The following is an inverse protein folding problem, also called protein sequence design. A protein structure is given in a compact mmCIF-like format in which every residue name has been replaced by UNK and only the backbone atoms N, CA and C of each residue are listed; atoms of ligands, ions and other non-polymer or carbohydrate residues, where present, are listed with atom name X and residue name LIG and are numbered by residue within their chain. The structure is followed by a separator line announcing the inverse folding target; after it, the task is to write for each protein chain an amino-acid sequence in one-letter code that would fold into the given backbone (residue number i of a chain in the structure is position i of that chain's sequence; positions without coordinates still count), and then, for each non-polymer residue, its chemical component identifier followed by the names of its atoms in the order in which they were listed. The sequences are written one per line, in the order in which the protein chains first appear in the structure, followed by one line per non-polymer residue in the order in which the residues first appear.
data_IF_290107174452
#
_entry.id   IF_290107174452
#
_cell.length_a   1.000
_cell.length_b   1.000
_cell.length_c   1.000
_cell.angle_alpha   90.00
_cell.angle_beta   90.00
_cell.angle_gamma   90.00
#
_symmetry.space_group_name_H-M   'P 1'
#
loop_
_entity.id
_entity.type
_entity.pdbx_description
1 polymer ?
#
# COMPACT_ATOMS: atom_id res chain seq x y z
N UNK A 1 -7.59 -25.55 -12.91
CA UNK A 1 -6.93 -24.63 -12.72
C UNK A 1 -6.56 -24.11 -11.47
N UNK A 2 -5.35 -24.30 -10.91
CA UNK A 2 -4.63 -24.53 -9.68
C UNK A 2 -5.14 -23.03 -8.96
N UNK A 3 -5.78 -22.71 -7.70
CA UNK A 3 -5.83 -21.52 -7.21
C UNK A 3 -5.15 -20.77 -6.06
N UNK A 4 -5.38 -19.59 -6.00
CA UNK A 4 -3.94 -18.66 -5.43
C UNK A 4 -4.54 -18.04 -4.55
N UNK A 5 -4.45 -17.63 -3.36
CA UNK A 5 -4.66 -16.60 -2.72
C UNK A 5 -3.47 -15.38 -2.30
N UNK A 6 -4.06 -14.44 -2.40
CA UNK A 6 -2.97 -13.49 -1.96
C UNK A 6 -3.14 -12.38 -0.58
N UNK A 7 -2.09 -12.67 0.17
CA UNK A 7 -2.56 -11.71 1.62
C UNK A 7 -1.38 -10.28 1.55
N UNK A 8 -2.19 -9.36 1.05
CA UNK A 8 -1.26 -7.81 1.03
C UNK A 8 -1.51 -6.91 1.74
N UNK A 9 -1.17 -5.69 1.82
CA UNK A 9 -1.76 -4.15 1.90
C UNK A 9 -2.65 -4.14 0.97
N UNK A 10 -3.59 -4.44 0.44
CA UNK A 10 -4.64 -4.40 -0.63
C UNK A 10 -5.73 -3.01 -0.36
N UNK A 11 -6.10 -2.82 1.04
CA UNK A 11 -6.68 -1.89 1.08
C UNK A 11 -6.32 -1.15 2.10
N UNK A 12 -5.00 -0.65 1.91
CA UNK A 12 -4.13 0.65 2.57
C UNK A 12 -4.42 2.15 2.25
N UNK A 13 -5.44 2.44 0.97
CA UNK A 13 -5.76 3.83 0.55
C UNK A 13 -4.19 4.52 0.83
N UNK A 14 -3.23 3.62 0.06
CA UNK A 14 -2.10 4.33 -0.56
C UNK A 14 -2.36 3.63 -2.28
N UNK A 15 -1.47 4.78 -3.11
CA UNK A 15 -1.64 3.99 -4.13
C UNK A 15 -0.19 2.59 -4.69
N UNK A 16 0.55 2.91 -3.83
CA UNK A 16 1.71 2.17 -3.98
C UNK A 16 1.01 0.34 -3.75
N UNK A 17 0.52 0.78 -2.45
CA UNK A 17 0.02 -0.79 -1.59
C UNK A 17 -1.18 -1.20 -2.58
N UNK A 18 -2.29 -0.43 -3.33
CA UNK A 18 -3.03 -0.80 -4.48
C UNK A 18 -2.27 -1.59 -5.33
N UNK A 19 -1.23 -0.63 -6.27
CA UNK A 19 -0.87 -1.05 -7.48
C UNK A 19 0.14 -1.96 -7.40
N UNK A 20 0.47 -2.43 -5.99
CA UNK A 20 1.61 -3.59 -5.67
C UNK A 20 0.56 -5.05 -5.83
N UNK A 21 -0.57 -4.57 -5.44
CA UNK A 21 -1.67 -5.99 -5.44
C UNK A 21 -2.39 -6.39 -6.32
N UNK A 22 -2.78 -4.78 -6.95
CA UNK A 22 -3.16 -5.25 -8.74
C UNK A 22 -2.27 -5.78 -9.44
N UNK A 23 -1.10 -5.53 -9.22
CA UNK A 23 -0.15 -6.01 -10.44
C UNK A 23 0.21 -7.46 -10.26
N UNK A 24 0.77 -8.07 -9.06
CA UNK A 24 0.68 -9.29 -8.57
C UNK A 24 0.14 -10.02 -8.88
N UNK A 25 -1.55 -9.91 -8.28
CA UNK A 25 -2.72 -10.22 -8.80
C UNK A 25 -2.75 -10.15 -10.53
N UNK A 26 -2.22 -9.40 -11.14
CA UNK A 26 -2.82 -9.71 -12.88
C UNK A 26 -1.34 -10.99 -13.40
N UNK A 27 -0.15 -10.65 -12.67
CA UNK A 27 0.99 -11.46 -13.32
C UNK A 27 0.64 -13.05 -12.93
N UNK A 28 0.06 -13.34 -11.84
CA UNK A 28 -0.41 -14.40 -11.39
C UNK A 28 -1.65 -14.98 -12.88
N UNK A 29 -2.57 -14.12 -12.48
CA UNK A 29 -4.16 -14.24 -13.57
C UNK A 29 -3.25 -14.92 -14.95
N UNK A 30 -1.98 -14.06 -15.50
CA UNK A 30 -1.20 -14.12 -16.58
C UNK A 30 -0.69 -15.49 -16.51
N UNK A 31 -0.04 -16.33 -16.01
CA UNK A 31 0.24 -17.30 -16.03
C UNK A 31 -0.42 -18.72 -15.84
N UNK A 32 -2.38 -18.31 -15.84
CA UNK A 32 -2.96 -19.14 -16.01
C UNK A 32 -3.46 -19.65 -14.69
N UNK A 33 -3.41 -18.95 -13.41
CA UNK A 33 -3.90 -19.49 -12.11
C UNK A 33 -5.08 -18.94 -11.94
N UNK A 34 -5.99 -19.11 -10.99
CA UNK A 34 -7.13 -18.44 -10.91
C UNK A 34 -6.72 -17.77 -9.21
N UNK A 35 -6.19 -16.83 -9.18
CA UNK A 35 -6.21 -15.66 -8.54
C UNK A 35 -7.14 -14.74 -7.57
N UNK A 36 -6.96 -14.83 -6.41
CA UNK A 36 -7.77 -13.96 -5.60
C UNK A 36 -7.10 -13.50 -4.13
N UNK A 37 -7.44 -11.83 -3.73
CA UNK A 37 -6.84 -11.17 -3.06
C UNK A 37 -7.73 -11.94 -1.92
N UNK A 38 -7.25 -12.05 -0.61
CA UNK A 38 -7.83 -12.46 0.85
C UNK A 38 -7.95 -11.31 1.29
N UNK A 39 -8.87 -11.13 1.54
CA UNK A 39 -9.71 -9.90 1.94
C UNK A 39 -9.72 -9.19 3.14
N UNK A 40 -8.63 -9.45 3.35
CA UNK A 40 -8.06 -9.30 4.99
C UNK A 40 -7.68 -7.57 5.26
N UNK A 41 -8.84 -7.25 5.96
CA UNK A 41 -9.01 -6.05 7.14
C UNK A 41 -8.88 -5.11 8.13
N UNK A 42 -7.92 -5.30 8.66
CA UNK A 42 -7.70 -5.78 10.55
C UNK A 42 -8.41 -4.42 11.12
N UNK A 43 -9.09 -4.76 12.33
CA UNK A 43 -9.69 -3.16 12.88
C UNK A 43 -8.46 -1.85 12.89
N UNK A 44 -7.22 -2.33 13.30
CA UNK A 44 -6.33 -1.59 13.19
C UNK A 44 -5.94 -0.96 11.68
N UNK A 45 -5.58 -1.18 10.98
CA UNK A 45 -6.06 -0.97 9.38
C UNK A 45 -7.26 0.13 8.77
N UNK A 46 -8.10 -0.49 9.45
CA UNK A 46 -9.79 0.15 9.32
C UNK A 46 -9.38 1.57 10.21
N UNK A 47 -9.00 1.43 11.19
CA UNK A 47 -8.97 2.56 12.12
C UNK A 47 -7.70 4.08 11.48
N UNK A 48 -6.84 3.33 11.01
CA UNK A 48 -5.81 4.32 10.26
C UNK A 48 -6.72 4.94 9.50
N UNK A 49 -7.29 4.43 8.41
CA UNK A 49 -8.10 5.50 7.36
C UNK A 49 -9.29 5.49 7.81
N UNK A 50 -9.76 5.57 8.86
CA UNK A 50 -11.01 6.61 8.79
C UNK A 50 -10.77 7.95 8.75
N UNK A 51 -11.96 8.24 8.24
CA UNK A 51 -12.27 9.99 7.72
C UNK A 51 -11.75 11.30 9.11
N UNK A 52 -12.15 10.81 9.97
CA UNK A 52 -12.37 11.87 11.15
C UNK A 52 -11.11 10.91 12.37
N UNK A 53 -10.35 11.69 12.73
CA UNK A 53 -9.37 11.26 13.91
C UNK A 53 -9.51 11.99 14.96
N UNK A 54 -10.22 11.61 16.10
CA UNK A 54 -10.25 12.42 17.35
C UNK A 54 -9.47 12.13 18.09
N UNK A 55 -8.04 12.31 18.53
CA UNK A 55 -7.06 12.98 19.14
C UNK A 55 -6.67 14.07 20.09
N UNK A 56 -6.71 13.92 21.24
CA UNK A 56 -5.87 14.68 22.05
C UNK A 56 -7.22 16.02 22.76
N UNK A 57 -6.84 17.04 23.31
CA UNK A 57 -7.46 17.67 24.49
C UNK A 57 -8.72 18.01 23.95
N UNK A 58 -10.00 18.20 24.80
CA UNK A 58 -11.26 18.51 23.79
C UNK A 58 -11.07 19.85 23.26
N UNK A 59 -10.49 20.80 23.58
CA UNK A 59 -9.93 22.47 22.64
C UNK A 59 -9.31 21.51 21.41
N UNK A 60 -8.31 20.78 21.42
CA UNK A 60 -7.71 20.19 19.99
C UNK A 60 -8.90 19.68 19.35
N UNK A 61 -9.78 18.89 19.89
CA UNK A 61 -11.00 18.10 18.99
C UNK A 61 -11.50 18.75 18.45
N UNK A 62 -11.95 20.15 18.96
CA UNK A 62 -12.97 20.90 18.72
C UNK A 62 -12.04 21.64 16.84
N UNK A 63 -11.12 22.26 17.14
CA UNK A 63 -10.27 22.89 16.20
C UNK A 63 -9.97 21.69 15.27
N UNK A 64 -9.75 20.33 15.24
CA UNK A 64 -9.20 19.46 14.76
C UNK A 64 -10.84 19.47 13.92
N UNK A 65 -11.82 18.98 14.81
CA UNK A 65 -12.86 18.91 14.13
C UNK A 65 -13.27 19.87 12.56
N UNK A 66 -13.28 20.84 13.04
CA UNK A 66 -13.77 22.22 11.99
C UNK A 66 -12.86 22.17 11.03
N UNK A 67 -11.16 21.84 11.04
CA UNK A 67 -10.42 21.79 10.01
C UNK A 67 -10.90 20.35 9.69
N UNK A 68 -11.08 19.22 9.79
CA UNK A 68 -11.50 18.08 8.99
C UNK A 68 -13.14 18.06 8.24
N UNK A 69 -14.08 19.01 8.76
CA UNK A 69 -15.14 19.36 8.48
C UNK A 69 -14.88 20.11 6.88
N UNK A 70 -14.03 20.68 6.88
CA UNK A 70 -14.06 22.01 5.70
C UNK A 70 -13.14 20.89 4.30
N UNK A 71 -12.20 19.65 5.06
CA UNK A 71 -11.49 18.95 3.91
C UNK A 71 -12.25 17.37 3.79
N UNK A 72 -13.92 17.11 4.77
CA UNK A 72 -14.30 16.25 4.53
C UNK A 72 -14.75 15.81 3.27
N UNK A 73 -15.30 16.28 2.26
CA UNK A 73 -15.92 16.34 1.12
C UNK A 73 -14.57 15.62 0.34
N UNK A 74 -13.33 15.96 0.48
CA UNK A 74 -12.42 15.34 -0.30
C UNK A 74 -11.94 14.27 -0.13
N UNK A 75 -11.91 13.80 1.40
CA UNK A 75 -11.29 12.98 2.38
C UNK A 75 -12.59 11.38 1.62
N UNK A 76 -13.83 11.50 1.89
CA UNK A 76 -14.85 10.54 1.32
C UNK A 76 -14.96 10.63 0.19
N UNK A 77 -14.66 11.81 -0.88
CA UNK A 77 -14.16 10.90 -2.37
C UNK A 77 -13.01 10.25 -2.78
N UNK A 78 -11.49 10.54 -2.06
CA UNK A 78 -10.54 9.92 -1.88
C UNK A 78 -11.03 8.42 -1.42
N UNK A 79 -11.72 8.37 -0.16
CA UNK A 79 -12.15 6.81 -0.09
C UNK A 79 -13.02 6.16 -0.92
N UNK A 80 -13.83 6.84 -1.54
CA UNK A 80 -14.67 6.47 -3.12
C UNK A 80 -13.55 5.41 -3.66
N UNK A 81 -12.71 6.60 -3.95
CA UNK A 81 -12.21 6.20 -5.53
C UNK A 81 -11.37 4.89 -5.26
N UNK A 82 -10.67 4.64 -4.12
CA UNK A 82 -9.56 3.81 -3.53
C UNK A 82 -10.66 2.67 -3.47
N UNK A 83 -12.14 2.58 -2.82
CA UNK A 83 -12.82 1.51 -2.86
C UNK A 83 -13.66 1.23 -4.08
N UNK A 84 -13.79 1.84 -5.01
CA UNK A 84 -13.88 2.09 -6.86
C UNK A 84 -12.83 1.19 -6.79
N UNK A 85 -11.88 1.34 -7.03
CA UNK A 85 -10.93 0.65 -7.34
C UNK A 85 -10.21 -0.62 -6.58
N UNK A 86 -10.71 -1.16 -5.52
CA UNK A 86 -10.79 -2.63 -4.85
C UNK A 86 -11.82 -3.39 -5.59
N UNK A 87 -13.01 -2.50 -6.08
CA UNK A 87 -13.47 -3.69 -6.12
C UNK A 87 -14.12 -3.56 -7.52
N UNK A 88 -13.29 -2.70 -8.58
CA UNK A 88 -13.41 -3.32 -10.01
C UNK A 88 -12.01 -3.55 -10.64
N UNK A 89 -10.96 -3.75 -9.89
CA UNK A 89 -9.75 -3.87 -10.58
C UNK A 89 -9.23 -5.00 -9.81
N UNK A 90 -9.24 -5.30 -8.77
CA UNK A 90 -9.14 -6.26 -7.80
C UNK A 90 -10.27 -7.86 -7.45
N UNK A 91 -9.72 -9.01 -8.18
CA UNK A 91 -10.32 -10.30 -8.01
C UNK A 91 -10.33 -10.38 -5.66
N UNK A 92 -10.73 -9.90 -5.38
CA UNK A 92 -11.11 -10.19 -3.59
C UNK A 92 -11.79 -11.53 -3.41
N UNK A 93 -11.36 -11.81 -2.41
CA UNK A 93 -12.18 -13.38 -1.66
C UNK A 93 -13.62 -12.86 -1.36
N UNK A 94 -14.87 -13.69 -1.36
CA UNK A 94 -16.26 -13.32 -1.51
C UNK A 94 -16.46 -12.17 -0.29
N UNK A 95 -15.64 -13.27 0.99
CA UNK A 95 -15.94 -12.75 2.78
C UNK A 95 -14.57 -11.76 3.10
N UNK A 96 -15.11 -10.42 3.92
CA UNK A 96 -14.03 -9.85 3.99
C UNK A 96 -13.96 -10.27 5.29
N UNK A 97 -12.36 -10.31 6.02
CA UNK A 97 -11.45 -11.11 6.65
C UNK A 97 -11.13 -9.47 8.29
N UNK A 98 -11.32 -9.57 9.33
CA UNK A 98 -11.25 -8.71 10.33
C UNK A 98 -9.85 -9.26 11.11
N UNK A 99 -9.93 -10.46 11.47
CA UNK A 99 -9.15 -10.97 12.59
C UNK A 99 -8.18 -12.62 12.06
N UNK A 100 -7.47 -12.67 12.82
CA UNK A 100 -6.44 -14.10 12.34
C UNK A 100 -7.76 -15.45 12.34
N UNK A 101 -8.89 -15.37 13.75
CA UNK A 101 -9.61 -15.99 13.81
C UNK A 101 -10.47 -16.60 12.62
N UNK A 102 -10.72 -15.33 12.21
CA UNK A 102 -11.61 -15.28 10.75
C UNK A 102 -11.28 -16.23 9.63
N UNK A 103 -9.64 -16.18 9.56
CA UNK A 103 -8.82 -16.48 8.60
C UNK A 103 -8.73 -18.26 9.16
N UNK A 104 -8.85 -18.40 9.76
CA UNK A 104 -8.73 -19.29 10.44
C UNK A 104 -9.55 -20.95 10.64
N UNK A 105 -10.71 -19.70 10.07
CA UNK A 105 -12.38 -20.81 10.77
C UNK A 105 -12.54 -20.62 8.93
N UNK A 106 -12.21 -19.29 7.88
CA UNK A 106 -12.30 -19.43 6.74
C UNK A 106 -13.05 -20.63 5.60
N UNK A 107 -11.99 -21.77 6.05
CA UNK A 107 -12.00 -22.98 5.15
C UNK A 107 -11.44 -23.00 3.94
N UNK A 108 -10.19 -21.91 3.77
CA UNK A 108 -9.56 -21.82 2.22
C UNK A 108 -8.79 -22.92 1.94
N UNK A 109 -9.16 -23.37 0.40
CA UNK A 109 -8.92 -24.35 -0.13
C UNK A 109 -8.01 -23.96 -1.69
N UNK A 110 -6.85 -22.83 -0.99
CA UNK A 110 -5.63 -22.79 -2.01
C UNK A 110 -4.68 -23.67 -2.58
N UNK A 111 -4.35 -23.66 -3.31
CA UNK A 111 -3.07 -24.42 -3.77
C UNK A 111 -1.51 -23.77 -3.07
N UNK A 112 -1.89 -22.82 -3.33
CA UNK A 112 -0.78 -21.21 -3.16
C UNK A 112 -1.43 -20.48 -2.46
N UNK A 113 -0.68 -20.18 -1.31
CA UNK A 113 -0.91 -18.80 -0.41
C UNK A 113 0.42 -17.68 -0.55
N UNK A 114 0.03 -16.71 -1.10
CA UNK A 114 0.78 -15.90 -1.42
C UNK A 114 0.98 -14.85 -0.39
N UNK A 115 1.67 -14.41 0.16
CA UNK A 115 2.50 -13.75 1.31
C UNK A 115 3.54 -12.17 0.53
N UNK A 116 2.77 -10.84 0.26
CA UNK A 116 3.06 -9.79 -0.26
C UNK A 116 2.58 -9.16 -1.82
N UNK A 117 3.19 -8.09 -1.72
CA UNK A 117 4.18 -7.70 -1.52
C UNK A 117 4.26 -6.37 -0.56
N UNK A 118 4.43 -4.94 -0.36
CA UNK A 118 4.49 -4.25 0.60
C UNK A 118 4.83 -4.69 1.98
N UNK A 119 4.75 -3.18 3.11
CA UNK A 119 5.65 -3.69 4.47
C UNK A 119 4.68 -4.50 5.25
N UNK A 120 4.38 -5.66 5.02
CA UNK A 120 3.88 -6.19 5.49
C UNK A 120 4.32 -6.81 6.58
N UNK A 121 5.47 -7.27 6.73
CA UNK A 121 6.73 -8.00 7.08
C UNK A 121 7.43 -6.62 8.35
N UNK A 122 6.93 -5.49 8.34
CA UNK A 122 7.18 -4.49 9.27
C UNK A 122 6.68 -4.44 10.38
N UNK A 123 7.17 -5.27 11.33
CA UNK A 123 6.44 -5.34 12.08
C UNK A 123 6.12 -4.03 13.29
N UNK A 124 6.85 -2.82 13.17
CA UNK A 124 6.67 -2.00 13.65
C UNK A 124 5.50 -1.02 12.93
N UNK A 125 5.03 -1.43 11.61
CA UNK A 125 3.33 -0.94 11.03
C UNK A 125 2.91 -0.82 11.95
N UNK A 126 1.56 0.61 11.90
CA UNK A 126 0.53 0.73 12.90
C UNK A 126 -0.55 -0.82 12.58
N UNK A 127 -0.51 -0.32 11.35
CA UNK A 127 -1.34 -1.78 11.31
C UNK A 127 -0.85 -3.27 10.64
N UNK A 128 0.36 -3.51 11.28
CA UNK A 128 0.94 -5.13 11.42
C UNK A 128 -0.05 -5.77 12.16
N UNK A 129 -0.02 -7.18 11.50
CA UNK A 129 -0.38 -8.62 11.34
C UNK A 129 0.42 -9.56 11.58
N UNK A 130 -0.07 -10.50 11.97
CA UNK A 130 0.76 -12.20 12.40
C UNK A 130 -0.15 -12.38 10.81
N UNK A 131 -1.45 -12.34 10.76
CA UNK A 131 -2.18 -12.66 9.39
C UNK A 131 -1.16 -12.98 7.91
N UNK A 132 -0.24 -12.11 8.07
CA UNK A 132 0.32 -11.51 6.88
C UNK A 132 1.68 -12.61 6.86
N UNK A 133 2.36 -13.60 7.85
CA UNK A 133 2.50 -14.71 7.65
C UNK A 133 2.51 -16.03 7.35
N UNK A 134 1.19 -16.20 7.33
CA UNK A 134 0.55 -17.39 6.78
C UNK A 134 0.21 -17.99 7.66
N UNK A 135 -0.37 -18.35 9.18
CA UNK A 135 0.32 -19.10 10.44
C UNK A 135 -1.39 -19.70 9.74
N UNK A 136 -2.67 -19.25 9.23
CA UNK A 136 -4.13 -19.80 9.05
C UNK A 136 -4.00 -20.91 8.10
N UNK A 137 -2.69 -21.31 7.94
CA UNK A 137 -2.65 -22.12 6.18
C UNK A 137 -2.45 -23.43 6.68
N UNK A 138 -3.74 -24.17 6.63
CA UNK A 138 -3.79 -25.69 7.22
C UNK A 138 -3.43 -26.55 5.95
N UNK A 139 -3.16 -26.13 4.61
CA UNK A 139 -2.65 -27.26 3.66
C UNK A 139 -2.49 -25.97 2.49
N UNK A 140 -1.80 -26.32 1.34
CA UNK A 140 -1.25 -25.54 0.53
C UNK A 140 0.32 -25.42 0.84
N UNK A 141 0.68 -24.72 -0.57
CA UNK A 141 2.47 -23.83 -0.59
C UNK A 141 2.00 -21.92 0.29
N UNK A 142 3.04 -22.19 1.19
CA UNK A 142 3.57 -20.66 1.78
C UNK A 142 4.64 -20.29 0.71
N UNK A 143 4.09 -18.98 0.08
CA UNK A 143 5.10 -18.35 -0.66
C UNK A 143 5.13 -16.93 -0.52
N UNK A 144 6.04 -16.01 -0.07
CA UNK A 144 6.45 -14.92 -0.13
C UNK A 144 7.21 -14.57 -1.06
N UNK A 145 6.58 -13.07 -1.76
CA UNK A 145 6.62 -12.67 -3.22
C UNK A 145 6.88 -11.77 -2.59
N UNK A 146 8.33 -10.49 -2.68
CA UNK A 146 8.75 -9.29 -2.38
C UNK A 146 7.86 -8.25 -0.36
N UNK A 147 7.47 -9.21 -0.05
CA UNK A 147 7.62 -7.95 1.50
C UNK A 147 8.67 -7.90 2.04
N UNK A 148 8.21 -6.78 2.82
CA UNK A 148 9.41 -5.97 3.18
C UNK A 148 9.45 -5.76 4.39
N UNK A 149 10.25 -5.42 5.21
CA UNK A 149 10.43 -5.31 6.56
C UNK A 149 10.78 -3.95 6.86
N UNK A 150 10.55 -3.25 6.24
CA UNK A 150 11.07 -1.86 6.23
C UNK A 150 12.60 -1.57 6.34
N UNK A 151 13.38 -0.34 6.10
CA UNK A 151 14.18 0.37 6.08
C UNK A 151 15.29 -0.09 7.35
N UNK A 152 15.15 -0.60 8.23
CA UNK A 152 15.61 -0.91 9.42
C UNK A 152 15.44 -2.45 9.99
N UNK A 153 15.01 -3.23 9.00
CA UNK A 153 14.86 -4.98 9.06
C UNK A 153 14.33 -4.71 10.62
N UNK A 154 13.26 -4.64 10.62
CA UNK A 154 12.26 -4.29 11.82
C UNK A 154 12.23 -5.96 12.24
N UNK A 155 12.25 -6.56 11.83
CA UNK A 155 12.11 -8.21 12.27
C UNK A 155 13.76 -8.82 13.92
N UNK A 156 14.65 -7.71 13.10
CA UNK A 156 16.04 -7.89 13.81
C UNK A 156 15.95 -7.46 15.43
N UNK A 157 15.10 -6.13 15.85
CA UNK A 157 14.72 -6.04 16.71
C UNK A 157 13.43 -6.42 17.79
N UNK A 158 12.50 -7.36 16.79
CA UNK A 158 11.54 -6.88 17.18
C UNK A 158 11.11 -7.94 18.53
N UNK A 159 10.42 -7.79 20.07
CA UNK A 159 10.24 -8.66 20.88
C UNK A 159 9.83 -10.09 20.88
N UNK A 160 8.92 -10.29 19.75
CA UNK A 160 8.39 -11.57 19.72
C UNK A 160 9.36 -12.31 18.21
N UNK A 161 10.35 -11.75 18.05
CA UNK A 161 11.40 -12.27 16.76
C UNK A 161 11.26 -13.76 16.83
N UNK A 162 11.20 -14.18 17.92
CA UNK A 162 11.86 -16.19 17.75
C UNK A 162 10.18 -16.48 17.33
N UNK A 163 8.89 -15.86 17.24
CA UNK A 163 7.58 -16.14 16.94
C UNK A 163 7.41 -16.15 15.21
N UNK A 164 8.03 -14.64 14.85
CA UNK A 164 8.63 -14.52 13.86
C UNK A 164 9.22 -15.17 12.55
N UNK A 165 10.23 -15.64 13.27
CA UNK A 165 11.19 -16.74 12.70
C UNK A 165 10.41 -18.50 12.44
N UNK A 166 9.60 -18.30 13.44
CA UNK A 166 8.73 -20.05 13.65
C UNK A 166 8.11 -20.15 12.80
N UNK A 167 7.02 -18.92 12.16
CA UNK A 167 6.49 -18.92 11.10
C UNK A 167 6.79 -18.74 9.73
N UNK A 168 8.14 -18.01 9.55
CA UNK A 168 9.13 -17.64 8.21
C UNK A 168 10.02 -18.91 8.21
N UNK A 169 10.11 -20.00 8.81
CA UNK A 169 10.00 -21.48 8.72
C UNK A 169 9.14 -22.47 8.25
N UNK A 170 8.05 -22.54 8.06
CA UNK A 170 7.02 -22.91 7.51
C UNK A 170 6.22 -22.59 6.02
N UNK A 171 7.34 -21.54 5.52
CA UNK A 171 7.16 -21.24 3.88
C UNK A 171 7.92 -22.20 3.02
N UNK A 172 7.20 -22.99 1.99
CA UNK A 172 8.05 -23.44 0.97
C UNK A 172 9.23 -22.67 -0.14
N UNK A 173 9.00 -21.44 -0.18
CA UNK A 173 9.45 -20.12 -1.12
C UNK A 173 9.90 -18.78 -0.49
N UNK A 174 10.66 -18.21 -0.22
CA UNK A 174 10.75 -16.98 -0.02
C UNK A 174 11.67 -15.72 -0.87
N UNK A 175 11.13 -14.94 -1.19
CA UNK A 175 11.48 -13.82 -2.19
C UNK A 175 11.23 -12.31 -0.85
N UNK A 176 12.00 -11.39 -1.20
CA UNK A 176 11.88 -10.08 -0.29
C UNK A 176 12.52 -9.03 -1.01
N UNK A 177 11.94 -7.87 -1.13
CA UNK A 177 12.46 -6.42 -2.05
C UNK A 177 13.37 -6.43 -1.98
N UNK A 178 14.02 -6.02 -0.48
CA UNK A 178 15.38 -5.73 -0.26
C UNK A 178 16.14 -6.82 -0.19
N UNK A 179 17.59 -6.12 -0.71
CA UNK A 179 18.93 -7.30 -0.94
C UNK A 179 19.22 -7.49 0.60
N UNK A 180 19.24 -6.37 1.68
CA UNK A 180 19.63 -6.61 3.04
C UNK A 180 18.75 -7.36 3.79
N UNK A 181 17.40 -7.42 3.06
CA UNK A 181 16.16 -8.54 3.93
C UNK A 181 16.44 -9.73 3.54
N UNK A 182 16.57 -9.71 2.25
CA UNK A 182 17.03 -11.39 1.85
C UNK A 182 18.25 -12.19 2.43
N UNK A 183 19.50 -11.37 2.63
CA UNK A 183 20.51 -12.17 3.26
C UNK A 183 20.29 -12.08 4.75
N UNK A 184 19.61 -11.15 5.27
CA UNK A 184 18.81 -11.47 6.70
C UNK A 184 17.91 -12.81 7.08
N UNK A 185 16.74 -12.59 5.97
CA UNK A 185 15.80 -13.65 6.12
C UNK A 185 17.12 -15.59 6.00
N UNK A 186 17.56 -15.34 5.33
CA UNK A 186 18.56 -16.25 4.87
C UNK A 186 19.10 -16.99 5.65
N UNK A 187 19.83 -15.59 6.72
CA UNK A 187 20.84 -15.61 7.92
C UNK A 187 19.79 -16.88 9.11
N UNK A 188 18.43 -16.08 9.27
CA UNK A 188 17.59 -16.77 10.56
C UNK A 188 16.81 -18.03 10.15
N UNK A 189 16.36 -17.92 8.57
CA UNK A 189 15.40 -19.33 8.15
C UNK A 189 16.32 -20.67 7.92
N UNK A 190 17.69 -20.21 7.40
CA UNK A 190 18.45 -21.06 7.12
C UNK A 190 17.62 -21.38 5.38
N UNK A 191 17.11 -21.15 4.97
CA UNK A 191 16.52 -20.83 3.54
C UNK A 191 16.88 -20.36 2.49
N UNK A 192 17.53 -20.68 1.20
CA UNK A 192 17.53 -19.39 -0.13
C UNK A 192 16.50 -18.76 -0.12
N UNK A 193 17.19 -17.48 0.33
CA UNK A 193 15.92 -16.06 -0.09
C UNK A 193 16.46 -15.48 -1.14
N UNK A 194 15.95 -15.14 -2.47
CA UNK A 194 16.13 -13.91 -3.46
C UNK A 194 16.04 -12.63 -2.86
N UNK A 195 16.30 -11.62 -3.48
CA UNK A 195 15.97 -10.57 -3.79
C UNK A 195 15.05 -10.24 -4.85
N UNK A 196 13.92 -9.71 -5.11
CA UNK A 196 13.26 -9.56 -6.04
C UNK A 196 12.75 -7.90 -6.66
N UNK A 197 12.02 -7.61 -7.39
CA UNK A 197 11.54 -6.37 -8.02
C UNK A 197 10.23 -6.71 -7.04
N UNK A 198 9.57 -4.90 -7.01
CA UNK A 198 8.34 -4.66 -6.50
C UNK A 198 7.57 -5.26 -7.36
N UNK A 199 6.04 -6.03 -7.41
CA UNK A 199 5.18 -6.67 -8.45
C UNK A 199 4.77 -5.55 -9.61
N UNK A 200 5.00 -4.15 -8.82
CA UNK A 200 4.43 -2.47 -10.19
C UNK A 200 5.23 -2.28 -11.24
N UNK A 201 6.91 -3.55 -11.13
CA UNK A 201 7.63 -3.58 -12.14
C UNK A 201 7.31 -5.00 -12.67
N UNK A 202 6.89 -5.79 -12.47
CA UNK A 202 6.64 -6.81 -13.39
C UNK A 202 5.73 -6.43 -14.88
N UNK A 203 4.92 -5.63 -14.59
CA UNK A 203 3.69 -5.27 -15.48
C UNK A 203 4.70 -4.20 -17.01
N UNK A 204 4.07 -4.48 -17.87
CA UNK A 204 4.89 -3.41 -18.76
C UNK A 204 3.79 -2.23 -19.25
N UNK A 205 4.14 -0.72 -19.22
CA UNK A 205 3.42 0.25 -19.47
C UNK A 205 2.09 0.17 -19.51
N UNK A 206 1.64 -0.52 -20.64
CA UNK A 206 0.40 -0.64 -21.67
C UNK A 206 -0.35 -1.34 -20.64
N UNK A 207 0.41 -2.57 -19.81
CA UNK A 207 -0.98 -3.08 -18.65
C UNK A 207 -1.52 -2.53 -17.66
N UNK A 208 -1.15 -1.16 -17.73
CA UNK A 208 -1.67 -0.16 -16.65
C UNK A 208 -2.48 0.42 -17.86
N UNK A 209 -2.34 0.76 -18.66
CA UNK A 209 -3.81 1.67 -19.83
C UNK A 209 -4.98 1.69 -18.96
N UNK A 210 -5.57 0.14 -18.87
CA UNK A 210 -7.19 0.22 -18.25
C UNK A 210 -7.09 1.01 -16.96
N UNK A 211 -6.24 1.73 -16.36
CA UNK A 211 -6.49 2.06 -14.70
C UNK A 211 -6.20 3.45 -15.22
N UNK A 212 -6.29 4.24 -16.56
CA UNK A 212 -6.02 5.42 -17.15
C UNK A 212 -7.50 5.89 -17.34
N UNK A 213 -7.67 7.01 -16.83
CA UNK A 213 -9.02 8.15 -17.45
C UNK A 213 -8.59 8.51 -18.69
N UNK A 214 -8.92 8.43 -19.94
CA UNK A 214 -8.54 9.25 -21.54
C UNK A 214 -9.21 11.25 -20.89
N UNK A 215 -9.43 11.24 -19.94
CA UNK A 215 -9.54 13.03 -19.36
C UNK A 215 -8.17 13.17 -18.88
N UNK A 216 -7.56 14.18 -18.49
CA UNK A 216 -6.73 14.66 -17.86
C UNK A 216 -7.31 15.08 -16.64
N UNK A 217 -6.67 14.79 -15.70
CA UNK A 217 -7.61 16.06 -14.47
C UNK A 217 -7.01 17.29 -14.13
N UNK A 218 -6.22 17.66 -14.81
CA UNK A 218 -5.31 18.72 -15.03
C UNK A 218 -5.06 18.95 -16.70
N UNK A 219 -5.10 20.52 -16.98
CA UNK A 219 -4.82 20.83 -18.00
C UNK A 219 -3.27 21.30 -18.06
N UNK A 220 -3.36 21.08 -19.60
CA UNK A 220 -1.67 21.69 -19.96
C UNK A 220 -0.65 20.97 -19.06
N UNK A 221 0.31 21.41 -19.43
CA UNK A 221 1.60 21.20 -18.96
C UNK A 221 2.11 21.49 -17.22
N UNK A 222 2.62 20.50 -16.73
CA UNK A 222 2.96 20.73 -15.30
C UNK A 222 4.59 20.20 -14.84
N UNK A 223 4.72 20.77 -13.60
CA UNK A 223 5.68 20.20 -12.40
C UNK A 223 4.77 19.18 -11.62
N UNK A 224 5.38 18.09 -11.66
CA UNK A 224 4.52 17.08 -10.51
C UNK A 224 5.21 16.99 -9.76
N UNK A 225 4.87 16.86 -8.32
CA UNK A 225 6.03 16.90 -7.33
C UNK A 225 4.97 15.92 -6.40
N UNK A 226 5.61 14.40 -5.87
CA UNK A 226 5.06 13.24 -5.03
C UNK A 226 6.00 13.20 -4.05
N UNK A 227 5.49 13.42 -2.80
CA UNK A 227 6.52 13.62 -2.19
C UNK A 227 5.62 13.12 -0.30
N UNK A 228 6.36 11.91 -0.19
CA UNK A 228 5.14 11.63 1.29
C UNK A 228 5.36 12.55 2.20
N UNK A 229 6.46 13.00 2.52
CA UNK A 229 7.03 14.14 3.57
C UNK A 229 7.31 15.28 2.58
N UNK A 230 6.51 16.43 2.75
CA UNK A 230 6.48 17.97 2.58
C UNK A 230 7.50 18.88 3.48
N UNK A 231 8.72 18.66 2.94
CA UNK A 231 9.59 19.49 3.74
C UNK A 231 9.78 20.69 2.97
N UNK A 232 10.30 21.78 3.77
CA UNK A 232 10.93 23.09 3.00
C UNK A 232 12.03 23.03 2.06
N UNK A 233 12.66 21.99 1.92
CA UNK A 233 13.62 21.79 0.82
C UNK A 233 12.73 21.42 -0.55
N UNK A 234 11.59 20.66 -0.31
CA UNK A 234 11.02 20.25 -1.29
C UNK A 234 10.15 21.22 -2.04
N UNK A 235 9.60 22.02 -1.03
CA UNK A 235 8.86 23.56 -1.70
C UNK A 235 9.83 24.54 -2.84
N UNK A 236 10.71 24.40 -1.88
CA UNK A 236 11.72 25.11 -2.87
C UNK A 236 12.01 24.85 -3.66
N UNK A 237 12.37 23.32 -3.89
CA UNK A 237 12.80 23.13 -5.33
C UNK A 237 11.26 22.91 -6.33
N UNK A 238 9.96 22.61 -5.67
CA UNK A 238 9.24 22.78 -6.81
C UNK A 238 9.00 24.03 -7.53
N UNK A 239 9.32 25.32 -6.19
CA UNK A 239 8.97 26.64 -7.09
C UNK A 239 10.16 26.46 -7.99
N UNK A 240 11.53 26.65 -7.89
CA UNK A 240 12.70 26.37 -8.58
C UNK A 240 12.09 25.87 -9.85
N UNK A 241 11.48 24.52 -10.01
CA UNK A 241 11.17 23.97 -11.33
C UNK A 241 10.05 24.56 -11.97
N UNK A 242 9.05 24.85 -11.23
CA UNK A 242 7.88 25.53 -11.49
C UNK A 242 8.56 26.94 -12.45
N UNK A 243 9.46 27.94 -11.61
CA UNK A 243 9.83 28.73 -12.60
C UNK A 243 11.36 28.70 -13.44
N UNK A 244 11.56 27.43 -13.61
CA UNK A 244 12.60 26.78 -14.46
C UNK A 244 12.16 26.43 -15.83
N UNK A 245 11.02 25.99 -15.92
CA UNK A 245 10.12 25.47 -16.73
C UNK A 245 9.41 26.15 -17.39
N UNK A 246 8.70 27.52 -16.35
CA UNK A 246 7.63 28.32 -16.73
C UNK A 246 6.24 27.28 -16.88
N UNK A 247 6.09 26.44 -15.72
CA UNK A 247 5.23 25.56 -15.56
C UNK A 247 4.70 25.53 -14.38
N UNK A 248 3.03 25.07 -14.33
CA UNK A 248 2.72 25.52 -13.20
C UNK A 248 2.94 24.10 -12.32
N UNK A 249 2.87 24.27 -10.73
CA UNK A 249 3.23 22.93 -9.73
C UNK A 249 1.99 22.19 -9.74
N UNK A 250 2.22 21.01 -9.40
CA UNK A 250 1.03 20.33 -8.97
C UNK A 250 1.43 19.05 -8.22
N UNK A 251 0.78 19.39 -6.66
CA UNK A 251 1.27 18.60 -5.55
C UNK A 251 0.13 17.34 -5.03
N UNK A 252 0.77 15.96 -5.16
CA UNK A 252 0.13 15.21 -4.91
C UNK A 252 1.19 14.77 -3.10
N UNK A 253 -0.57 14.87 -1.93
CA UNK A 253 0.25 14.45 -0.92
C UNK A 253 -0.48 13.27 -0.04
N UNK A 254 -0.06 12.59 0.41
CA UNK A 254 -0.89 11.93 1.40
C UNK A 254 -1.54 11.95 2.69
N UNK A 255 -1.14 13.07 3.57
CA UNK A 255 -1.16 13.57 4.66
C UNK A 255 -0.73 14.99 3.78
N UNK A 256 -1.55 16.44 4.26
CA UNK A 256 -0.79 17.66 4.36
C UNK A 256 -0.90 18.34 5.69
N UNK A 257 -0.03 18.53 6.11
CA UNK A 257 0.74 19.07 7.43
C UNK A 257 -0.02 20.65 7.68
N UNK A 258 -1.08 21.12 8.98
CA UNK A 258 -2.08 22.21 8.74
C UNK A 258 -1.10 23.59 8.42
N UNK A 259 0.48 23.37 8.79
CA UNK A 259 1.49 24.54 8.44
C UNK A 259 1.79 24.63 6.86
N UNK A 260 1.94 23.12 5.80
CA UNK A 260 1.75 23.72 4.87
C UNK A 260 1.61 24.19 4.39
N UNK A 261 -0.11 23.75 4.74
CA UNK A 261 -1.73 24.05 3.60
C UNK A 261 -2.03 25.46 3.93
N UNK A 262 -1.76 25.92 5.13
CA UNK A 262 -1.42 27.70 5.40
C UNK A 262 -0.81 28.24 4.83
N UNK A 263 0.35 28.21 4.47
CA UNK A 263 1.49 28.55 3.88
C UNK A 263 1.48 28.20 2.51
N UNK A 264 1.16 27.35 2.01
CA UNK A 264 1.53 26.68 0.87
C UNK A 264 0.19 26.64 -0.12
N UNK A 265 -0.88 26.65 0.71
CA UNK A 265 -2.17 26.63 0.09
C UNK A 265 -2.74 27.36 -1.37
N UNK A 266 -2.15 28.45 -1.12
CA UNK A 266 -2.48 29.74 -1.77
C UNK A 266 -1.68 29.64 -3.35
N UNK A 267 -0.44 28.97 -3.23
CA UNK A 267 0.80 29.06 -3.70
C UNK A 267 0.66 27.92 -5.25
N UNK A 268 0.22 27.05 -4.62
CA UNK A 268 0.21 25.61 -5.28
C UNK A 268 -0.83 24.87 -5.73
N UNK A 269 -1.31 24.75 -6.77
CA UNK A 269 -2.30 23.63 -7.09
C UNK A 269 -1.67 22.66 -6.31
N UNK A 270 -2.82 22.09 -4.55
CA UNK A 270 -2.36 21.07 -4.42
C UNK A 270 -3.46 20.43 -4.66
N UNK A 271 -3.43 18.81 -5.03
CA UNK A 271 -4.11 17.75 -5.46
C UNK A 271 -4.23 16.99 -4.36
N UNK A 272 -5.22 16.88 -3.24
CA UNK A 272 -5.62 15.99 -2.56
C UNK A 272 -5.58 14.72 -3.21
N UNK A 273 -4.65 14.23 -3.75
CA UNK A 273 -4.84 12.28 -4.53
C UNK A 273 -5.57 11.66 -4.60
N UNK A 274 -6.39 12.01 -5.53
CA UNK A 274 -7.05 11.18 -6.88
C UNK A 274 -6.53 11.23 -7.95
N UNK A 275 -5.15 10.86 -8.33
CA UNK A 275 -3.87 10.60 -9.57
C UNK A 275 -4.42 8.64 -10.10
N UNK A 276 -5.04 8.37 -9.04
CA UNK A 276 -4.77 6.69 -9.69
C UNK A 276 -5.82 6.63 -10.86
N UNK A 277 -6.35 7.47 -11.88
CA UNK A 277 -7.00 7.66 -12.78
C UNK A 277 -6.17 8.32 -13.84
N UNK A 278 -5.39 9.13 -13.76
CA UNK A 278 -5.13 9.87 -14.56
C UNK A 278 -3.72 9.53 -15.20
N UNK A 279 -3.34 9.61 -17.21
CA UNK A 279 -2.64 9.01 -17.80
C UNK A 279 -1.17 9.25 -17.21
N UNK A 280 -1.00 11.00 -16.71
CA UNK A 280 0.09 11.88 -16.53
C UNK A 280 1.11 11.43 -15.49
N UNK A 281 0.94 10.58 -14.53
CA UNK A 281 1.40 10.02 -13.55
C UNK A 281 2.87 8.98 -13.71
N UNK A 282 2.86 8.58 -15.35
CA UNK A 282 3.50 7.34 -15.49
C UNK A 282 4.69 7.79 -16.32
N UNK A 283 4.98 9.24 -16.89
CA UNK A 283 6.05 9.43 -17.76
C UNK A 283 7.45 10.50 -16.90
#
# INVERSE_FOLDING_TARGET
MKKVGIITFHAAYNYGSMLQAYALQQVILSMGYDCEIINFRSPAQKRQYKPIFVVGSFYGRCVRFIIQAAYVWGILKKQRLFEQFLNSELKLSYNEYGTLEDLENAGFNYDYYISGSDQIWNVYCNDFNYAYFLPFVKSGKRIAYAPSMGAQLSIKTYKDRKKVIDLLNQYDAISVREAVGARYIGEITKMPTASVLDPTLLLNPQEYDNLIDDKPLIKGEYVFIYSPNFTEKVNEMAEALGDKYNKQVVISQGLISKNAMLKWGRKFNIYTACLLYTSDAAD
#
